data_IF_176690669499
#
_entry.id   IF_176690669499
#
_cell.length_a   1.000
_cell.length_b   1.000
_cell.length_c   1.000
_cell.angle_alpha   90.00
_cell.angle_beta   90.00
_cell.angle_gamma   90.00
#
_symmetry.space_group_name_H-M   'P 1'
#
loop_
_entity.id
_entity.type
_entity.pdbx_description
1 polymer ?
#
# COMPACT_ATOMS: atom_id res chain seq x y z
N UNK A 1 12.02 28.49 -40.44
CA UNK A 1 12.89 26.85 -39.57
C UNK A 1 13.33 28.00 -38.17
N UNK A 2 12.83 27.61 -37.10
CA UNK A 2 12.94 28.50 -35.86
C UNK A 2 14.87 27.55 -35.55
N UNK A 3 15.73 29.31 -35.10
CA UNK A 3 17.45 28.90 -34.94
C UNK A 3 17.03 28.00 -34.11
N UNK A 4 18.68 27.60 -33.86
CA UNK A 4 19.03 26.75 -32.60
C UNK A 4 19.54 27.26 -31.60
N UNK A 5 19.56 29.27 -31.63
CA UNK A 5 20.54 29.54 -30.52
C UNK A 5 20.01 29.68 -29.21
N UNK A 6 18.64 29.21 -29.15
CA UNK A 6 17.87 29.40 -28.12
C UNK A 6 17.63 28.54 -26.94
N UNK A 7 18.41 27.26 -27.02
CA UNK A 7 18.42 26.46 -25.72
C UNK A 7 19.27 26.70 -24.40
N UNK A 8 19.05 27.19 -23.20
CA UNK A 8 19.55 27.50 -22.19
C UNK A 8 20.01 25.90 -21.64
N UNK A 9 21.48 26.60 -21.36
CA UNK A 9 22.27 25.59 -20.78
C UNK A 9 21.99 24.73 -19.78
N UNK A 10 21.98 23.04 -19.39
CA UNK A 10 21.88 22.75 -18.51
C UNK A 10 22.93 22.14 -17.82
N UNK A 11 22.62 22.75 -16.57
CA UNK A 11 24.21 23.13 -15.73
C UNK A 11 24.12 21.54 -15.41
N UNK A 12 25.59 20.74 -16.19
CA UNK A 12 25.54 19.47 -15.32
C UNK A 12 26.62 19.65 -14.09
N UNK A 13 26.21 19.24 -12.64
CA UNK A 13 26.63 19.10 -11.44
C UNK A 13 26.14 17.64 -11.11
N UNK A 14 26.58 16.94 -10.59
CA UNK A 14 27.88 16.80 -9.73
C UNK A 14 27.93 15.19 -9.44
N UNK A 15 29.49 15.06 -9.65
CA UNK A 15 29.93 13.32 -8.70
C UNK A 15 29.51 13.63 -7.86
N UNK A 16 29.25 12.18 -6.89
CA UNK A 16 29.56 11.76 -5.46
C UNK A 16 28.81 11.04 -5.29
N UNK A 17 29.97 9.54 -5.39
CA UNK A 17 29.43 7.96 -4.31
C UNK A 17 27.95 7.87 -3.98
N UNK A 18 27.42 6.97 -4.17
CA UNK A 18 26.38 6.03 -3.61
C UNK A 18 27.24 5.83 -2.04
N UNK A 19 26.58 6.20 -0.94
CA UNK A 19 27.10 6.06 0.60
C UNK A 19 25.01 5.33 0.66
N UNK A 20 25.40 4.38 1.24
CA UNK A 20 24.74 3.30 1.90
C UNK A 20 24.05 3.98 3.35
N UNK A 21 22.89 5.12 3.29
CA UNK A 21 23.41 5.64 4.53
C UNK A 21 21.43 5.15 5.44
N UNK A 22 22.15 4.34 6.05
CA UNK A 22 21.03 4.00 7.14
C UNK A 22 20.49 5.27 8.39
N UNK A 23 19.39 5.32 7.96
CA UNK A 23 18.77 6.67 8.36
C UNK A 23 17.25 5.77 9.61
N UNK A 24 18.33 5.89 10.31
CA UNK A 24 17.48 5.41 11.88
C UNK A 24 16.83 6.57 12.11
N UNK A 25 15.06 6.84 11.67
CA UNK A 25 14.72 7.89 12.24
C UNK A 25 13.96 7.83 13.30
N UNK A 26 14.50 8.88 14.44
CA UNK A 26 14.20 9.50 15.98
C UNK A 26 12.54 8.49 16.15
N UNK A 27 11.94 7.86 17.09
CA UNK A 27 11.36 7.99 17.05
C UNK A 27 10.65 8.83 18.39
N UNK A 28 9.76 9.60 17.73
CA UNK A 28 9.42 11.28 18.51
C UNK A 28 7.97 10.34 18.72
N UNK A 29 7.57 10.16 19.59
CA UNK A 29 6.26 9.71 20.47
C UNK A 29 5.45 10.99 20.50
N UNK A 30 4.80 11.40 19.63
CA UNK A 30 3.92 12.91 19.85
C UNK A 30 2.47 11.85 19.88
N UNK A 31 1.91 11.16 21.14
CA UNK A 31 0.82 10.86 21.37
C UNK A 31 -0.68 11.74 21.52
N UNK A 32 -0.32 12.11 20.11
CA UNK A 32 -2.15 12.71 19.76
C UNK A 32 -3.01 11.58 19.66
N UNK A 33 -4.02 11.61 20.33
CA UNK A 33 -5.08 10.37 20.56
C UNK A 33 -6.00 10.92 19.59
N UNK A 34 -5.44 10.34 17.97
CA UNK A 34 -6.97 10.62 17.30
C UNK A 34 -8.17 9.85 17.68
N UNK A 35 -9.10 10.76 17.97
CA UNK A 35 -10.16 9.61 18.76
C UNK A 35 -11.53 9.14 17.67
N UNK A 36 -10.34 8.81 16.33
CA UNK A 36 -11.01 7.54 15.72
C UNK A 36 -9.61 7.11 14.59
N UNK A 37 -8.88 6.52 15.84
CA UNK A 37 -7.27 6.22 15.61
C UNK A 37 -6.96 5.08 14.16
N UNK A 38 -7.71 5.55 13.43
CA UNK A 38 -6.97 4.99 11.71
C UNK A 38 -5.56 4.93 11.83
N UNK A 39 -4.83 3.90 12.69
CA UNK A 39 -3.28 3.80 12.65
C UNK A 39 -3.16 3.29 10.95
N UNK A 40 -2.82 3.77 10.25
CA UNK A 40 -2.16 3.46 8.85
C UNK A 40 -1.09 2.51 8.96
N UNK A 41 -1.61 1.09 9.34
CA UNK A 41 -1.20 0.31 8.76
C UNK A 41 -0.46 -0.49 7.78
N UNK A 42 0.61 -0.22 7.60
CA UNK A 42 1.50 -0.70 6.10
C UNK A 42 1.75 -2.08 6.39
N UNK A 43 0.76 -2.78 5.34
CA UNK A 43 0.87 -4.11 5.55
C UNK A 43 1.68 -4.48 4.29
N UNK A 44 3.50 -5.70 4.85
CA UNK A 44 3.70 -6.14 3.59
C UNK A 44 3.06 -7.18 3.68
N UNK A 45 3.18 -7.81 2.19
CA UNK A 45 2.47 -8.78 1.68
C UNK A 45 3.61 -9.76 1.16
N UNK A 46 3.93 -10.87 1.06
CA UNK A 46 4.74 -12.24 0.71
C UNK A 46 4.84 -11.65 -1.12
N UNK A 47 5.68 -11.62 -1.99
CA UNK A 47 5.73 -11.90 -3.08
C UNK A 47 4.12 -13.15 -3.66
N UNK A 48 4.51 -14.29 -2.81
CA UNK A 48 3.10 -14.89 -3.58
C UNK A 48 2.08 -15.35 -2.92
N UNK A 49 1.62 -13.78 -2.03
CA UNK A 49 0.51 -13.99 -1.48
C UNK A 49 0.09 -12.74 -2.21
N UNK A 50 0.89 -11.39 -2.51
CA UNK A 50 0.59 -10.67 -3.91
C UNK A 50 0.34 -10.65 -4.88
N UNK A 51 0.30 -12.13 -5.48
CA UNK A 51 0.31 -12.21 -6.68
C UNK A 51 -1.22 -12.69 -6.76
N UNK A 52 -1.27 -13.54 -5.74
CA UNK A 52 -2.89 -14.22 -5.23
C UNK A 52 -3.88 -13.23 -5.33
N UNK A 53 -3.57 -12.26 -4.40
CA UNK A 53 -4.16 -11.01 -4.25
C UNK A 53 -4.92 -10.37 -5.92
N UNK A 54 -3.95 -10.10 -6.68
CA UNK A 54 -3.88 -9.41 -7.50
C UNK A 54 -4.43 -10.30 -8.94
N UNK A 55 -4.32 -11.77 -8.60
CA UNK A 55 -5.24 -12.31 -9.36
C UNK A 55 -6.71 -12.77 -9.29
N UNK A 56 -7.03 -12.30 -8.13
CA UNK A 56 -8.67 -11.68 -7.43
C UNK A 56 -9.16 -10.83 -8.05
N UNK A 57 -8.28 -9.64 -8.46
CA UNK A 57 -9.64 -8.09 -8.78
C UNK A 57 -10.25 -8.39 -9.82
N UNK A 58 -10.09 -8.90 -10.90
CA UNK A 58 -10.49 -8.95 -11.75
C UNK A 58 -11.89 -9.77 -11.30
N UNK A 59 -12.12 -10.45 -10.68
CA UNK A 59 -13.51 -11.46 -9.64
C UNK A 59 -13.92 -10.17 -8.89
N UNK A 60 -13.74 -9.82 -8.30
CA UNK A 60 -14.33 -9.03 -7.57
C UNK A 60 -14.66 -6.85 -7.93
N UNK A 61 -14.13 -7.03 -8.95
CA UNK A 61 -14.07 -5.53 -9.56
C UNK A 61 -15.56 -5.28 -9.87
N UNK A 62 -15.96 -5.93 -9.96
CA UNK A 62 -17.86 -5.57 -10.54
C UNK A 62 -18.09 -4.86 -9.11
N UNK A 63 -17.75 -5.98 -7.92
CA UNK A 63 -18.40 -5.47 -6.39
C UNK A 63 -18.06 -4.33 -5.97
N UNK A 64 -17.10 -3.90 -6.75
CA UNK A 64 -16.59 -2.28 -5.57
C UNK A 64 -16.69 -1.33 -6.72
N UNK A 65 -16.91 -1.52 -7.94
CA UNK A 65 -17.22 -0.64 -9.34
C UNK A 65 -16.40 -0.88 -10.31
N UNK A 66 -16.93 -0.47 -11.42
CA UNK A 66 -15.89 -0.71 -12.74
C UNK A 66 -14.54 0.23 -13.00
N UNK A 67 -14.89 1.56 -12.18
CA UNK A 67 -13.98 2.02 -12.13
C UNK A 67 -13.08 2.56 -10.88
N UNK A 68 -13.43 1.28 -9.87
CA UNK A 68 -12.22 1.05 -8.52
C UNK A 68 -11.00 1.25 -9.19
N UNK A 69 -9.47 1.62 -8.37
CA UNK A 69 -8.73 1.56 -8.17
C UNK A 69 -8.46 0.26 -7.93
N UNK A 70 -7.57 -0.80 -8.71
CA UNK A 70 -6.92 -2.01 -8.43
C UNK A 70 -6.26 -2.04 -6.50
N UNK A 71 -6.12 -0.50 -5.68
CA UNK A 71 -5.74 -0.57 -4.85
C UNK A 71 -7.47 -0.88 -3.89
N UNK A 72 -8.10 -0.47 -4.44
CA UNK A 72 -9.59 -0.35 -3.45
C UNK A 72 -10.25 -1.63 -3.57
N UNK A 73 -9.87 -2.02 -4.84
CA UNK A 73 -10.34 -4.00 -5.00
C UNK A 73 -9.67 -4.77 -3.89
N UNK A 74 -8.11 -4.47 -4.50
CA UNK A 74 -7.45 -4.88 -3.10
C UNK A 74 -7.33 -4.72 -2.08
N UNK A 75 -7.87 -3.96 -1.37
CA UNK A 75 -8.48 -3.60 0.10
C UNK A 75 -9.68 -3.91 0.25
N UNK A 76 -10.58 -3.88 -0.57
CA UNK A 76 -12.08 -4.96 -0.50
C UNK A 76 -11.92 -6.32 -0.32
N UNK A 77 -10.85 -7.01 -0.78
CA UNK A 77 -10.51 -8.43 -1.31
C UNK A 77 -9.98 -8.34 0.43
N UNK A 78 -9.44 -7.82 1.06
CA UNK A 78 -8.45 -8.15 1.65
C UNK A 78 -9.33 -7.88 3.17
N UNK A 79 -9.91 -6.99 3.39
CA UNK A 79 -11.41 -7.17 4.24
C UNK A 79 -12.42 -8.23 4.09
N UNK A 80 -12.66 -8.40 3.17
CA UNK A 80 -13.63 -9.87 3.15
C UNK A 80 -13.22 -11.14 3.29
N UNK A 81 -12.20 -11.17 3.49
CA UNK A 81 -10.20 -12.35 3.72
C UNK A 81 -10.81 -12.78 5.40
N UNK A 82 -10.53 -11.04 5.53
CA UNK A 82 -10.29 -11.04 7.41
C UNK A 82 -11.91 -11.34 7.64
N UNK A 83 -12.97 -10.53 7.25
CA UNK A 83 -14.39 -10.74 7.72
C UNK A 83 -14.69 -11.91 7.99
N UNK A 84 -14.62 -12.89 6.86
CA UNK A 84 -14.13 -15.05 6.71
C UNK A 84 -13.86 -15.46 7.86
N UNK A 85 -12.58 -14.83 8.24
CA UNK A 85 -11.92 -15.52 9.08
C UNK A 85 -12.24 -15.30 10.69
N UNK A 86 -12.64 -14.04 10.68
CA UNK A 86 -13.00 -14.02 12.01
C UNK A 86 -14.69 -14.25 12.18
N UNK A 87 -15.65 -13.87 11.13
CA UNK A 87 -16.95 -14.25 10.99
C UNK A 87 -17.24 -16.10 11.25
N UNK A 88 -16.25 -16.42 10.54
CA UNK A 88 -16.82 -18.08 10.38
C UNK A 88 -15.93 -19.02 11.09
N UNK A 89 -14.56 -18.81 11.03
CA UNK A 89 -13.95 -20.07 11.65
C UNK A 89 -13.78 -19.14 13.28
N UNK A 90 -13.47 -18.14 13.09
CA UNK A 90 -12.72 -17.68 14.55
C UNK A 90 -14.03 -18.01 16.02
N UNK A 91 -14.93 -17.45 15.19
CA UNK A 91 -16.65 -17.66 16.44
C UNK A 91 -16.91 -18.90 16.42
N UNK A 92 -16.98 -19.74 15.14
CA UNK A 92 -17.73 -21.24 15.50
C UNK A 92 -16.41 -21.99 16.31
N UNK A 93 -14.83 -21.82 16.46
CA UNK A 93 -14.07 -21.84 17.19
C UNK A 93 -13.99 -21.55 18.85
N UNK A 94 -14.48 -20.26 19.01
CA UNK A 94 -15.13 -19.98 20.50
C UNK A 94 -16.37 -20.39 20.86
N UNK A 95 -17.16 -20.71 20.12
CA UNK A 95 -18.93 -22.05 20.47
C UNK A 95 -18.45 -23.19 21.04
N UNK A 96 -17.10 -24.02 20.24
CA UNK A 96 -17.17 -25.20 20.31
C UNK A 96 -15.93 -25.15 21.88
N UNK A 97 -15.71 -24.15 22.63
CA UNK A 97 -14.84 -23.99 23.46
C UNK A 97 -15.42 -23.81 25.14
#
# INVERSE_FOLDING_TARGET
>A
MPNIDDIPEIQNGTDETADCGDSQGKVERNSRKSENGVVNKRIDFEAKSLKRIEMMIPAFRDEVGSNASANDVMSYIVGKGIDALFDGEFKNKLEEM
#
